data_IF_402754427364
#
_entry.id   IF_402754427364
#
_cell.length_a   1.000
_cell.length_b   1.000
_cell.length_c   1.000
_cell.angle_alpha   90.00
_cell.angle_beta   90.00
_cell.angle_gamma   90.00
#
_symmetry.space_group_name_H-M   'P 1'
#
loop_
_entity.id
_entity.type
_entity.pdbx_description
1 polymer ?
#
# COMPACT_ATOMS: atom_id res chain seq x y z
N UNK A 1 10.26 -41.31 -26.46
CA UNK A 1 9.31 -40.83 -25.20
C UNK A 1 7.75 -40.44 -25.76
N UNK A 2 6.95 -41.21 -24.75
CA UNK A 2 5.82 -41.35 -24.89
C UNK A 2 4.73 -40.46 -24.83
N UNK A 3 3.82 -40.75 -25.41
CA UNK A 3 2.89 -39.51 -26.32
C UNK A 3 2.43 -39.08 -24.64
N UNK A 4 2.03 -39.56 -23.54
CA UNK A 4 1.95 -38.88 -22.34
C UNK A 4 2.95 -38.33 -21.48
N UNK A 5 4.20 -38.59 -22.16
CA UNK A 5 5.49 -37.67 -21.04
C UNK A 5 5.23 -36.70 -21.91
N UNK A 6 4.94 -36.68 -23.30
CA UNK A 6 5.09 -35.54 -23.75
C UNK A 6 4.01 -34.62 -23.54
N UNK A 7 2.58 -34.65 -23.20
CA UNK A 7 1.77 -33.74 -22.61
C UNK A 7 1.59 -33.42 -21.31
N UNK A 8 2.65 -34.53 -20.61
CA UNK A 8 3.15 -34.27 -18.73
C UNK A 8 3.98 -33.08 -18.92
N UNK A 9 5.09 -32.80 -20.23
CA UNK A 9 5.89 -32.14 -20.08
C UNK A 9 5.66 -30.56 -20.86
N UNK A 10 4.77 -30.18 -21.43
CA UNK A 10 3.72 -29.24 -22.14
C UNK A 10 2.63 -28.45 -21.24
N UNK A 11 2.40 -29.82 -19.84
CA UNK A 11 1.84 -29.11 -19.29
C UNK A 11 2.26 -28.02 -17.98
N UNK A 12 3.69 -28.73 -17.56
CA UNK A 12 4.74 -28.33 -16.75
C UNK A 12 5.44 -26.94 -17.37
N UNK A 13 5.41 -26.54 -18.57
CA UNK A 13 5.96 -25.86 -19.37
C UNK A 13 4.58 -24.67 -19.43
N UNK A 14 3.54 -24.68 -18.95
CA UNK A 14 2.43 -23.89 -19.32
C UNK A 14 2.38 -23.40 -17.77
N UNK A 15 2.76 -24.31 -16.75
CA UNK A 15 2.12 -23.92 -15.56
C UNK A 15 3.82 -23.09 -15.22
N UNK A 16 4.79 -23.33 -15.80
CA UNK A 16 6.15 -22.15 -15.17
C UNK A 16 6.19 -21.00 -16.22
N UNK A 17 5.73 -21.07 -17.23
CA UNK A 17 4.95 -20.06 -17.50
C UNK A 17 4.54 -19.42 -17.46
N UNK A 18 3.19 -18.97 -16.99
CA UNK A 18 1.86 -18.85 -16.32
C UNK A 18 2.61 -18.33 -14.84
N UNK A 19 3.47 -19.09 -14.42
CA UNK A 19 4.19 -18.36 -13.08
C UNK A 19 5.27 -17.38 -13.11
N UNK A 20 6.11 -17.53 -14.24
CA UNK A 20 7.07 -16.27 -14.59
C UNK A 20 6.41 -14.83 -14.63
N UNK A 21 4.98 -15.28 -15.74
CA UNK A 21 4.34 -13.68 -16.33
C UNK A 21 3.49 -13.49 -14.46
N UNK A 22 3.35 -14.13 -13.79
CA UNK A 22 2.64 -13.80 -12.83
C UNK A 22 3.75 -13.12 -11.94
N UNK A 23 4.75 -13.60 -12.15
CA UNK A 23 5.44 -12.88 -10.91
C UNK A 23 6.29 -11.24 -11.57
N UNK A 24 6.25 -11.47 -12.74
CA UNK A 24 6.60 -10.44 -13.33
C UNK A 24 5.97 -9.20 -13.29
N UNK A 25 4.14 -9.72 -13.90
CA UNK A 25 3.32 -8.78 -13.65
C UNK A 25 3.22 -8.08 -11.97
N UNK A 26 3.36 -8.72 -10.78
CA UNK A 26 3.54 -8.79 -9.67
C UNK A 26 4.68 -7.96 -9.23
N UNK A 27 5.69 -7.93 -9.98
CA UNK A 27 6.30 -6.57 -9.54
C UNK A 27 6.73 -5.29 -10.17
N UNK A 28 5.39 -5.44 -11.07
CA UNK A 28 5.75 -4.00 -11.89
C UNK A 28 5.60 -2.67 -10.74
N UNK A 29 6.72 -1.63 -11.31
CA UNK A 29 6.24 -0.34 -10.11
C UNK A 29 5.10 0.00 -10.42
N UNK A 30 4.42 0.54 -9.76
CA UNK A 30 2.97 1.22 -9.42
C UNK A 30 3.33 2.58 -8.95
N UNK A 31 2.68 3.41 -9.89
CA UNK A 31 3.30 4.88 -9.82
C UNK A 31 1.76 5.92 -9.75
N UNK A 32 0.80 6.04 -9.12
CA UNK A 32 -0.13 6.62 -8.87
C UNK A 32 0.19 8.16 -10.06
N UNK A 33 -0.37 9.05 -10.38
CA UNK A 33 -0.74 10.38 -10.70
C UNK A 33 -0.32 11.11 -9.88
N UNK A 34 -0.17 12.77 -9.97
CA UNK A 34 0.41 13.57 -9.20
C UNK A 34 -0.55 13.79 -8.36
N UNK A 35 -1.97 14.17 -9.01
CA UNK A 35 -3.24 14.35 -8.29
C UNK A 35 -3.20 13.08 -7.40
N UNK A 36 -3.40 11.92 -7.65
CA UNK A 36 -3.69 10.73 -6.50
C UNK A 36 -2.92 10.87 -5.56
N UNK A 37 -1.83 10.97 -6.35
CA UNK A 37 -0.39 11.40 -5.49
C UNK A 37 -0.52 11.91 -3.74
N UNK A 38 -0.82 13.24 -4.39
CA UNK A 38 -1.26 14.15 -3.07
C UNK A 38 -2.31 14.39 -2.47
N UNK A 39 -3.56 14.22 -3.21
CA UNK A 39 -4.35 13.67 -2.30
C UNK A 39 -4.74 12.82 -1.47
N UNK A 40 -4.08 11.32 -1.69
CA UNK A 40 -4.03 10.04 -1.30
C UNK A 40 -2.91 10.62 0.18
N UNK A 41 -1.81 11.37 0.32
CA UNK A 41 -1.24 11.74 1.26
C UNK A 41 -2.28 12.81 2.12
N UNK A 42 -2.72 13.72 1.57
CA UNK A 42 -3.63 14.71 1.81
C UNK A 42 -4.63 13.86 2.68
N UNK A 43 -4.86 13.06 2.23
CA UNK A 43 -6.56 12.08 2.94
C UNK A 43 -6.15 11.34 4.63
N UNK A 44 -5.38 11.13 3.94
CA UNK A 44 -4.63 9.60 4.95
C UNK A 44 -3.87 10.31 6.06
N UNK A 45 -3.53 11.61 5.74
CA UNK A 45 -2.92 12.09 7.01
C UNK A 45 -3.56 12.88 7.89
N UNK A 46 -5.07 13.12 7.48
CA UNK A 46 -6.61 13.42 8.40
C UNK A 46 -7.26 12.32 8.18
N UNK A 47 -7.09 11.13 8.14
CA UNK A 47 -7.93 10.19 8.49
C UNK A 47 -8.52 10.19 9.71
N UNK A 48 -7.40 10.73 10.60
CA UNK A 48 -8.09 10.38 12.09
C UNK A 48 -8.93 11.37 13.20
N UNK A 49 -9.30 12.76 12.42
CA UNK A 49 -9.62 13.80 12.08
C UNK A 49 -10.72 14.27 13.82
N UNK A 50 -11.34 13.20 14.38
CA UNK A 50 -12.55 13.59 15.16
C UNK A 50 -12.02 13.85 16.30
N UNK A 51 -10.91 13.38 16.95
CA UNK A 51 -10.38 13.37 18.24
C UNK A 51 -8.79 13.81 18.64
N UNK A 52 -7.65 13.48 17.76
CA UNK A 52 -6.54 13.92 18.03
C UNK A 52 -5.88 15.20 17.06
N UNK A 53 -5.60 16.18 18.08
CA UNK A 53 -4.83 17.69 17.85
C UNK A 53 -3.20 17.21 17.08
N UNK A 54 -2.97 17.18 16.29
CA UNK A 54 -1.84 17.01 15.69
C UNK A 54 -1.11 18.41 14.87
N UNK A 55 0.21 18.57 14.80
CA UNK A 55 0.64 19.56 14.07
C UNK A 55 1.47 18.94 12.85
N UNK A 56 1.29 18.13 12.61
CA UNK A 56 2.50 17.26 11.51
C UNK A 56 2.24 15.65 11.20
N UNK A 57 2.22 15.64 10.36
CA UNK A 57 2.18 14.09 9.85
C UNK A 57 3.14 13.67 8.46
N UNK A 58 3.63 12.14 9.23
CA UNK A 58 4.41 12.12 7.84
C UNK A 58 3.95 10.61 7.34
N UNK A 59 3.66 10.64 5.86
CA UNK A 59 2.69 9.80 5.00
C UNK A 59 3.85 8.80 4.37
N UNK A 60 3.88 7.58 4.46
CA UNK A 60 4.84 6.75 3.09
C UNK A 60 4.22 5.50 2.94
N UNK A 61 4.11 5.31 1.61
CA UNK A 61 3.64 3.70 0.98
C UNK A 61 4.09 3.33 0.24
N UNK A 62 3.99 1.93 -0.06
CA UNK A 62 4.16 1.20 -1.03
C UNK A 62 3.21 0.64 -1.92
N UNK A 63 2.82 0.99 -2.95
CA UNK A 63 1.27 0.48 -3.62
C UNK A 63 1.94 -0.67 -4.88
N UNK A 64 0.84 -1.35 -4.52
CA UNK A 64 1.05 -2.64 -5.27
C UNK A 64 0.04 -2.66 -6.24
N UNK A 65 -0.91 -1.87 -6.24
CA UNK A 65 -2.09 -1.87 -7.52
C UNK A 65 -2.87 -0.63 -7.60
N UNK A 66 -3.34 0.24 -8.36
CA UNK A 66 -3.91 1.19 -8.61
C UNK A 66 -5.10 0.84 -9.61
N UNK A 67 -6.53 0.54 -9.08
CA UNK A 67 -7.72 0.55 -10.09
C UNK A 67 -8.50 1.35 -10.20
N UNK A 68 -8.19 2.42 -11.17
CA UNK A 68 -9.31 3.62 -11.90
C UNK A 68 -10.03 3.79 -12.47
N UNK A 69 -11.22 4.23 -11.99
CA UNK A 69 -12.44 4.01 -13.20
C UNK A 69 -12.67 6.25 -13.10
N UNK A 70 -13.41 6.10 -13.44
CA UNK A 70 -14.24 8.08 -14.10
C UNK A 70 -14.17 8.44 -12.79
N UNK A 71 -14.79 8.03 -12.22
CA UNK A 71 -15.73 8.11 -10.51
C UNK A 71 -14.43 7.97 -9.20
N UNK A 72 -13.78 6.91 -9.40
CA UNK A 72 -12.78 6.63 -7.71
C UNK A 72 -11.22 5.57 -8.54
N UNK A 73 -10.72 5.83 -6.99
CA UNK A 73 -9.51 5.07 -7.48
C UNK A 73 -9.71 4.24 -6.40
N UNK A 74 -9.06 2.73 -6.53
CA UNK A 74 -9.14 2.06 -5.62
C UNK A 74 -7.34 1.68 -5.44
N UNK A 75 -6.93 2.11 -4.30
CA UNK A 75 -5.17 1.80 -4.11
C UNK A 75 -4.93 0.45 -3.03
N UNK A 76 -4.10 -0.47 -3.15
CA UNK A 76 -3.79 -1.36 -2.35
C UNK A 76 -2.00 -1.22 -2.22
N UNK A 77 -1.75 -1.31 -0.87
CA UNK A 77 -0.52 -0.97 -0.61
C UNK A 77 -0.20 -1.64 0.97
N UNK A 78 1.23 -1.14 1.54
CA UNK A 78 1.35 -0.77 2.54
C UNK A 78 1.89 0.52 2.56
N UNK A 79 1.09 0.83 3.86
CA UNK A 79 1.14 2.39 4.32
C UNK A 79 1.72 2.39 5.76
N UNK A 80 2.63 3.72 5.79
CA UNK A 80 2.73 3.82 7.36
C UNK A 80 2.72 5.25 7.67
N UNK A 81 1.85 6.04 8.55
CA UNK A 81 1.57 7.40 8.77
C UNK A 81 1.64 6.99 10.64
N UNK A 82 2.28 8.64 10.12
CA UNK A 82 2.70 8.75 12.10
C UNK A 82 1.98 9.82 12.13
N UNK A 83 1.37 10.77 12.96
CA UNK A 83 0.89 11.96 13.43
C UNK A 83 1.98 12.65 14.75
N UNK A 84 2.26 13.67 14.47
CA UNK A 84 2.83 14.50 15.52
C UNK A 84 2.64 15.53 16.30
N UNK A 85 2.47 16.29 17.05
CA UNK A 85 2.87 17.32 18.14
C UNK A 85 3.68 18.27 17.94
N UNK A 86 3.95 19.22 17.69
CA UNK A 86 4.61 20.71 17.91
C UNK A 86 5.77 20.09 18.86
N UNK A 87 6.90 20.10 18.73
CA UNK A 87 7.60 19.86 20.16
C UNK A 87 7.92 18.45 20.71
N UNK A 88 7.15 17.82 19.80
CA UNK A 88 7.30 16.24 20.79
C UNK A 88 8.24 15.36 19.69
N UNK A 89 9.12 14.89 20.37
CA UNK A 89 9.38 13.35 19.11
C UNK A 89 8.77 11.99 19.67
N UNK A 90 7.57 11.93 19.87
CA UNK A 90 6.82 10.63 20.15
C UNK A 90 5.80 11.19 19.47
N UNK A 91 5.38 10.17 18.18
CA UNK A 91 4.13 10.12 17.75
C UNK A 91 3.05 10.06 18.68
N UNK A 92 2.04 10.74 17.82
CA UNK A 92 0.90 10.55 19.20
C UNK A 92 0.03 9.84 18.64
N UNK A 93 -0.20 9.03 17.64
CA UNK A 93 -0.69 8.05 17.09
C UNK A 93 0.13 8.10 15.13
N UNK A 94 -0.53 6.43 14.80
CA UNK A 94 0.33 5.78 14.02
C UNK A 94 -0.37 4.75 13.64
N UNK A 95 -0.19 4.23 11.91
CA UNK A 95 -0.72 3.52 11.12
C UNK A 95 0.80 2.83 10.39
N UNK A 96 0.40 1.41 10.63
CA UNK A 96 2.12 0.85 9.55
C UNK A 96 1.37 -0.64 9.48
N UNK A 97 0.50 -0.60 8.14
CA UNK A 97 -0.01 -2.13 7.74
C UNK A 97 -0.70 -1.74 6.18
N UNK A 98 -0.97 -2.99 5.93
CA UNK A 98 -1.41 -2.96 4.21
C UNK A 98 -2.63 -2.74 4.59
N UNK A 99 -3.53 -1.70 3.83
CA UNK A 99 -4.59 -1.03 3.22
C UNK A 99 -5.30 -0.94 1.74
N UNK A 100 -6.71 -1.30 2.07
CA UNK A 100 -6.48 -1.15 0.84
C UNK A 100 -7.88 0.25 0.89
N UNK A 101 -7.70 1.61 0.07
CA UNK A 101 -7.93 2.74 -0.09
C UNK A 101 -8.89 3.12 -0.96
N UNK A 102 -10.40 3.36 -0.89
CA UNK A 102 -10.99 3.71 -1.81
C UNK A 102 -11.19 5.30 -1.64
N UNK A 103 -11.00 6.04 -3.09
CA UNK A 103 -11.25 7.32 -2.76
C UNK A 103 -12.21 7.77 -3.98
N UNK A 104 -12.83 8.43 -3.88
CA UNK A 104 -14.04 9.11 -4.91
C UNK A 104 -13.57 10.45 -5.32
N UNK A 105 -13.58 10.30 -6.68
CA UNK A 105 -13.18 11.84 -7.56
C UNK A 105 -14.23 12.71 -7.84
N UNK A 106 -13.56 13.90 -7.33
CA UNK A 106 -14.98 14.73 -7.27
C UNK A 106 -14.14 16.37 -7.78
N UNK A 107 -14.65 16.77 -8.62
CA UNK A 107 -14.31 18.23 -9.72
C UNK A 107 -12.59 18.16 -9.57
N UNK A 108 -12.26 16.78 -9.91
CA UNK A 108 -10.84 16.60 -10.03
C UNK A 108 -9.72 16.45 -9.01
N UNK A 109 -10.38 16.12 -8.05
CA UNK A 109 -9.65 15.86 -6.72
C UNK A 109 -9.91 14.45 -6.09
N UNK A 110 -9.32 13.45 -5.24
CA UNK A 110 -9.68 12.77 -5.00
C UNK A 110 -9.98 12.83 -3.59
N UNK A 111 -11.27 12.22 -2.94
CA UNK A 111 -11.39 12.42 -1.59
C UNK A 111 -12.54 11.26 -1.15
N UNK A 112 -11.40 11.14 -0.05
CA UNK A 112 -11.28 9.84 1.10
C UNK A 112 -12.81 9.22 1.10
N UNK A 113 -13.34 7.77 0.69
CA UNK A 113 -14.60 6.90 1.00
C UNK A 113 -14.72 5.75 2.20
N UNK A 114 -13.30 4.98 1.92
CA UNK A 114 -13.12 4.27 2.68
C UNK A 114 -11.91 3.34 2.95
N UNK A 115 -11.60 2.92 4.21
CA UNK A 115 -10.60 2.17 4.42
C UNK A 115 -10.80 0.98 5.14
N UNK A 116 -10.13 0.09 4.28
CA UNK A 116 -10.10 -1.26 5.35
C UNK A 116 -8.62 -1.80 5.21
N UNK A 117 -8.67 -2.29 6.36
CA UNK A 117 -7.91 -2.67 7.22
C UNK A 117 -7.82 -4.22 7.55
N UNK A 118 -6.46 -4.86 7.93
CA UNK A 118 -6.39 -6.40 7.85
C UNK A 118 -7.16 -6.62 9.19
N UNK A 119 -7.37 -7.96 9.55
CA UNK A 119 -8.37 -8.51 10.72
C UNK A 119 -6.76 -8.75 11.50
N UNK A 120 -7.09 -8.84 13.12
CA UNK A 120 -6.00 -9.43 13.45
C UNK A 120 -5.62 -10.58 13.73
N UNK A 121 -4.33 -11.27 14.63
CA UNK A 121 -4.33 -12.66 14.74
C UNK A 121 -4.27 -13.81 13.80
N UNK A 122 -5.13 -14.43 14.16
CA UNK A 122 -5.12 -16.17 12.71
C UNK A 122 -6.11 -15.75 12.03
N UNK A 123 -6.55 -14.59 11.73
CA UNK A 123 -7.32 -14.27 10.62
C UNK A 123 -6.72 -13.01 10.05
N UNK A 124 -5.41 -12.63 10.47
CA UNK A 124 -4.47 -11.65 9.24
C UNK A 124 -4.13 -11.60 7.79
N UNK A 125 -3.56 -12.82 7.84
CA UNK A 125 -3.01 -13.31 6.36
C UNK A 125 -4.26 -13.73 5.48
N UNK A 126 -5.18 -14.26 6.05
CA UNK A 126 -6.33 -14.88 5.01
C UNK A 126 -7.20 -13.51 4.91
N UNK A 127 -7.66 -12.08 5.69
CA UNK A 127 -8.13 -11.23 5.79
C UNK A 127 -7.76 -10.29 4.80
N UNK A 128 -6.27 -10.40 4.40
CA UNK A 128 -5.38 -9.85 3.24
C UNK A 128 -5.73 -10.70 2.00
N UNK A 129 -5.17 -11.79 1.94
CA UNK A 129 -5.58 -12.53 0.40
C UNK A 129 -6.74 -12.35 0.17
N UNK A 130 -7.95 -11.81 0.67
CA UNK A 130 -9.36 -12.02 0.42
C UNK A 130 -9.69 -10.50 -0.11
N UNK A 131 -9.04 -9.51 0.21
CA UNK A 131 -9.36 -7.96 -0.28
C UNK A 131 -7.98 -7.79 -0.83
N UNK A 132 -7.07 -8.41 -1.21
CA UNK A 132 -6.38 -8.38 -1.89
C UNK A 132 -6.10 -8.84 -3.48
N UNK A 133 -6.10 -7.99 -4.51
CA UNK A 133 -5.91 -8.66 -5.92
C UNK A 133 -5.11 -9.87 -6.47
N UNK A 134 -5.35 -10.88 -5.94
CA UNK A 134 -4.38 -12.17 -6.70
C UNK A 134 -3.22 -11.61 -7.39
N UNK A 135 -2.92 -10.65 -7.93
CA UNK A 135 -2.04 -10.19 -8.86
C UNK A 135 -0.73 -9.36 -7.65
N UNK A 136 -1.17 -8.72 -6.52
CA UNK A 136 -0.25 -8.57 -5.39
C UNK A 136 0.25 -9.32 -4.30
N UNK A 137 -0.48 -10.86 -4.07
CA UNK A 137 0.18 -11.65 -3.32
C UNK A 137 1.57 -11.71 -3.02
N UNK A 138 2.26 -12.27 -4.43
CA UNK A 138 3.82 -12.01 -3.96
C UNK A 138 4.23 -11.24 -3.37
N UNK A 139 4.00 -9.99 -3.57
CA UNK A 139 4.43 -8.95 -2.87
C UNK A 139 4.30 -8.81 -0.93
N UNK A 140 2.56 -9.06 -0.80
CA UNK A 140 2.14 -9.51 0.71
C UNK A 140 3.24 -10.70 1.32
N UNK A 141 3.39 -11.75 0.71
CA UNK A 141 3.51 -12.53 1.29
C UNK A 141 5.57 -12.69 1.22
N UNK A 142 5.97 -12.12 0.57
CA UNK A 142 7.25 -12.37 0.31
C UNK A 142 7.96 -11.24 0.47
N UNK A 143 7.83 -10.00 0.24
CA UNK A 143 8.42 -8.95 0.11
C UNK A 143 8.06 -7.88 1.31
N UNK A 144 6.78 -8.01 2.13
CA UNK A 144 6.54 -7.31 3.32
C UNK A 144 7.69 -6.63 4.23
N UNK A 145 8.58 -7.31 5.03
CA UNK A 145 9.64 -6.86 5.56
C UNK A 145 11.05 -5.98 5.05
N UNK A 146 10.98 -5.81 3.75
CA UNK A 146 11.63 -4.93 3.07
C UNK A 146 10.97 -4.00 3.05
N UNK A 147 9.30 -4.03 2.51
CA UNK A 147 8.49 -2.59 2.65
C UNK A 147 9.09 -2.14 3.97
N UNK A 148 8.50 -2.56 4.80
CA UNK A 148 8.33 -1.85 6.53
C UNK A 148 10.12 -1.12 6.83
N UNK A 149 10.83 -1.91 5.90
CA UNK A 149 12.27 -1.45 6.53
C UNK A 149 12.96 0.03 5.67
N UNK A 150 11.74 -0.06 4.22
CA UNK A 150 12.01 1.17 3.52
C UNK A 150 10.84 2.28 3.65
N UNK A 151 10.05 1.93 4.47
CA UNK A 151 8.80 2.88 5.05
C UNK A 151 9.44 3.50 6.26
N UNK A 152 10.19 3.15 6.72
CA UNK A 152 10.24 3.01 8.35
C UNK A 152 12.01 4.39 7.70
N UNK A 153 12.36 4.59 6.81
CA UNK A 153 13.58 4.81 6.71
C UNK A 153 13.00 6.05 6.37
N UNK A 154 12.17 6.06 5.24
CA UNK A 154 11.36 7.21 4.25
C UNK A 154 10.43 8.23 5.24
N UNK A 155 9.67 7.86 6.34
CA UNK A 155 9.06 8.67 7.56
C UNK A 155 10.12 9.19 8.72
N UNK A 156 11.44 8.65 8.80
CA UNK A 156 11.97 9.10 9.56
C UNK A 156 12.85 10.46 8.75
N UNK A 157 12.90 10.27 7.35
CA UNK A 157 13.40 11.80 6.27
C UNK A 157 12.52 12.74 6.45
N UNK A 158 11.18 12.16 6.08
CA UNK A 158 10.16 13.54 6.28
C UNK A 158 9.80 13.91 7.70
N UNK A 159 10.15 13.42 8.93
CA UNK A 159 10.19 13.78 9.76
C UNK A 159 11.28 14.82 10.28
N UNK A 160 12.62 14.21 10.19
CA UNK A 160 14.02 14.95 9.99
C UNK A 160 14.09 16.21 9.22
N UNK A 161 13.31 16.38 8.34
CA UNK A 161 13.39 17.71 6.95
C UNK A 161 12.27 18.43 8.13
N UNK A 162 11.27 17.89 8.47
CA UNK A 162 9.76 18.82 8.71
C UNK A 162 11.41 19.66 10.14
N UNK A 163 11.36 18.88 11.16
CA UNK A 163 12.45 19.35 12.43
C UNK A 163 13.47 20.31 12.17
N UNK A 164 14.26 20.32 10.84
CA UNK A 164 15.51 21.02 10.84
C UNK A 164 14.36 22.10 9.97
N UNK A 165 13.99 22.51 9.34
CA UNK A 165 13.06 23.45 8.64
C UNK A 165 12.32 24.59 10.01
N UNK A 166 12.31 24.10 10.93
CA UNK A 166 11.48 24.76 11.97
C UNK A 166 12.50 24.95 13.20
N UNK A 167 13.55 24.97 12.90
CA UNK A 167 15.06 25.12 13.82
C UNK A 167 15.16 26.60 13.18
#
# INVERSE_FOLDING_TARGET
MSRKKKIVLIILGIIASLGVLLFYWDHQVVTPTQELDESLRYELAHMDDEYIEYDFATVSYRLFKINESKDKAIVYGMFYIEQYKKDSEFSESGYFDYMKVTLKKENEKYILDEVWVPEDGDQYQISLLKNFPISTWSRILLTGDRYRLELIEENEQQYNKYITKND
#
